data_IF_065127776075
#
_entry.id   IF_065127776075
#
_cell.length_a   1.000
_cell.length_b   1.000
_cell.length_c   1.000
_cell.angle_alpha   90.00
_cell.angle_beta   90.00
_cell.angle_gamma   90.00
#
_symmetry.space_group_name_H-M   'P 1'
#
loop_
_entity.id
_entity.type
_entity.pdbx_description
1 polymer ?
#
# COMPACT_ATOMS: atom_id res chain seq x y z
N UNK A 1 12.36 18.12 -1.72
CA UNK A 1 11.47 19.17 -2.29
C UNK A 1 9.74 19.36 -1.19
N UNK A 2 8.85 17.57 -1.50
CA UNK A 2 8.08 17.60 -0.50
C UNK A 2 8.30 16.96 0.78
N UNK A 3 9.24 16.24 1.29
CA UNK A 3 9.46 15.75 2.14
C UNK A 3 10.39 16.83 3.28
N UNK A 4 11.15 18.13 2.44
CA UNK A 4 11.00 19.38 3.32
C UNK A 4 10.05 20.08 3.56
N UNK A 5 8.88 20.30 3.07
CA UNK A 5 7.72 20.87 2.78
C UNK A 5 6.72 20.91 4.00
N UNK A 6 6.55 19.23 4.56
CA UNK A 6 5.66 18.90 4.93
C UNK A 6 6.15 18.20 6.40
N UNK A 7 5.39 18.05 7.62
CA UNK A 7 5.46 17.43 8.86
C UNK A 7 5.05 16.29 9.03
N UNK A 8 4.16 15.70 7.81
CA UNK A 8 3.55 14.31 8.10
C UNK A 8 4.73 13.36 7.01
N UNK A 9 4.62 12.18 7.56
CA UNK A 9 5.32 11.03 6.97
C UNK A 9 5.24 10.79 5.26
N UNK A 10 6.36 10.61 4.66
CA UNK A 10 6.77 10.61 3.38
C UNK A 10 6.78 9.49 2.80
N UNK A 11 5.98 8.23 1.98
CA UNK A 11 6.84 6.92 1.47
C UNK A 11 6.87 7.10 0.28
N UNK A 12 7.83 6.93 -0.31
CA UNK A 12 7.98 7.28 -2.18
C UNK A 12 7.59 5.35 -3.13
N UNK A 13 6.88 5.86 -3.95
CA UNK A 13 6.40 4.18 -4.44
C UNK A 13 7.65 3.98 -5.50
N UNK A 14 8.33 3.21 -5.06
CA UNK A 14 9.39 2.35 -6.01
C UNK A 14 8.86 1.26 -7.22
N UNK A 15 8.41 1.64 -8.15
CA UNK A 15 7.47 1.00 -9.25
C UNK A 15 8.10 1.30 -10.37
N UNK A 16 9.42 0.65 -11.06
CA UNK A 16 10.19 0.87 -12.39
C UNK A 16 9.34 0.86 -13.12
N UNK A 17 7.76 -0.39 -13.98
CA UNK A 17 6.68 -0.46 -14.68
C UNK A 17 5.66 -0.81 -14.25
N UNK A 18 5.06 -0.17 -15.15
CA UNK A 18 3.30 -0.43 -14.53
C UNK A 18 2.47 -1.49 -15.19
N UNK A 19 3.58 -2.31 -16.13
CA UNK A 19 2.53 -3.34 -16.64
C UNK A 19 2.94 -5.34 -15.97
N UNK A 20 3.99 -4.92 -14.88
CA UNK A 20 3.97 -5.92 -14.00
C UNK A 20 4.25 -6.19 -12.73
N UNK A 21 4.10 -6.86 -12.03
CA UNK A 21 4.92 -6.86 -10.55
C UNK A 21 6.43 -8.03 -10.36
N UNK A 22 6.15 -8.84 -11.68
CA UNK A 22 7.11 -9.87 -11.88
C UNK A 22 8.79 -8.99 -12.26
N UNK A 23 9.55 -8.84 -11.60
CA UNK A 23 10.62 -8.11 -12.14
C UNK A 23 12.06 -8.84 -12.28
N UNK A 24 12.70 -8.27 -13.57
CA UNK A 24 14.18 -8.67 -13.67
C UNK A 24 15.30 -7.95 -13.03
N UNK A 25 16.23 -8.91 -13.18
CA UNK A 25 17.57 -8.40 -12.33
C UNK A 25 17.87 -6.86 -12.76
N UNK A 26 17.45 -6.17 -13.76
CA UNK A 26 17.56 -5.27 -14.36
C UNK A 26 16.95 -4.38 -13.42
N UNK A 27 15.56 -4.35 -13.49
CA UNK A 27 14.49 -4.21 -12.71
C UNK A 27 15.01 -4.12 -10.74
N UNK A 28 15.31 -4.92 -10.69
CA UNK A 28 16.08 -4.74 -9.26
C UNK A 28 16.96 -3.46 -9.40
N UNK A 29 17.99 -3.94 -9.59
CA UNK A 29 18.77 -2.38 -10.10
C UNK A 29 18.39 -1.02 -9.85
N UNK A 30 17.32 -1.24 -10.80
CA UNK A 30 16.57 0.14 -10.93
C UNK A 30 16.21 0.77 -9.50
N UNK A 31 15.56 -0.23 -8.86
CA UNK A 31 14.70 -0.41 -7.75
C UNK A 31 15.47 0.03 -6.40
N UNK A 32 17.08 -0.48 -6.08
CA UNK A 32 18.19 -0.38 -5.19
C UNK A 32 18.22 1.28 -5.63
N UNK A 33 18.73 1.18 -6.57
CA UNK A 33 19.14 2.84 -6.88
C UNK A 33 18.28 3.90 -6.68
N UNK A 34 16.29 3.76 -6.84
CA UNK A 34 15.98 4.29 -6.35
C UNK A 34 15.20 4.71 -4.58
N UNK A 35 15.83 3.22 -4.15
CA UNK A 35 15.52 3.61 -2.88
C UNK A 35 17.32 3.84 -2.04
N UNK A 36 18.06 3.73 -2.29
CA UNK A 36 19.30 4.84 -2.08
C UNK A 36 18.73 6.38 -2.31
N UNK A 37 18.07 6.69 -3.25
CA UNK A 37 18.19 8.03 -3.51
C UNK A 37 17.06 8.55 -2.72
N UNK A 38 15.45 7.30 -2.55
CA UNK A 38 14.59 8.03 -1.32
C UNK A 38 15.52 8.32 0.49
N UNK A 39 16.45 7.35 0.68
CA UNK A 39 17.16 7.37 1.94
C UNK A 39 17.86 8.85 1.82
N UNK A 40 18.32 9.50 0.89
CA UNK A 40 19.27 11.04 0.98
C UNK A 40 18.62 11.92 1.01
N UNK A 41 17.63 11.71 0.11
CA UNK A 41 16.74 12.91 0.77
C UNK A 41 15.67 12.55 1.63
N UNK A 42 15.82 11.84 2.84
CA UNK A 42 14.90 11.71 4.34
C UNK A 42 13.49 11.39 4.15
N UNK A 43 13.17 10.21 3.27
CA UNK A 43 11.91 10.21 3.11
C UNK A 43 11.50 9.30 4.49
N UNK A 44 9.90 8.75 4.58
CA UNK A 44 9.85 8.18 5.91
C UNK A 44 9.99 6.43 5.47
N UNK A 45 9.87 6.40 4.05
CA UNK A 45 9.67 4.72 3.56
C UNK A 45 9.38 4.91 2.49
N UNK A 46 9.55 3.58 1.69
CA UNK A 46 9.22 2.90 0.48
C UNK A 46 8.30 2.35 0.35
N UNK A 47 7.41 2.20 -0.88
CA UNK A 47 6.38 1.63 -1.10
C UNK A 47 6.66 0.36 -2.28
N UNK A 48 6.14 -0.68 -2.28
CA UNK A 48 7.09 -1.82 -3.38
C UNK A 48 6.41 -2.63 -3.19
N UNK A 49 6.54 -3.78 -3.74
CA UNK A 49 5.80 -5.27 -4.24
C UNK A 49 6.25 -6.48 -4.92
N UNK A 50 6.63 -7.62 -5.08
CA UNK A 50 7.38 -8.22 -5.92
C UNK A 50 6.61 -9.27 -6.12
N UNK A 51 5.94 -10.13 -7.20
CA UNK A 51 5.49 -11.10 -7.44
C UNK A 51 6.55 -12.09 -8.51
N UNK A 52 6.26 -13.75 -7.88
CA UNK A 52 6.68 -14.35 -9.57
C UNK A 52 6.05 -15.16 -10.75
N UNK A 53 6.27 -15.66 -11.63
CA UNK A 53 5.15 -15.78 -12.44
C UNK A 53 3.71 -16.73 -11.71
N UNK A 54 4.24 -17.51 -10.79
CA UNK A 54 3.06 -18.32 -10.06
C UNK A 54 2.04 -17.15 -9.17
N UNK A 55 1.95 -15.92 -9.70
CA UNK A 55 1.23 -15.04 -8.75
C UNK A 55 1.52 -15.41 -7.35
N UNK A 56 2.71 -15.36 -6.73
CA UNK A 56 3.17 -15.32 -5.01
C UNK A 56 4.49 -14.61 -5.03
N UNK A 57 4.63 -14.03 -3.92
CA UNK A 57 5.49 -13.54 -3.62
C UNK A 57 7.05 -13.42 -4.00
N UNK A 58 7.93 -13.10 -4.53
CA UNK A 58 9.12 -13.35 -4.92
C UNK A 58 9.71 -12.82 -4.14
N UNK A 59 10.11 -14.07 -3.05
CA UNK A 59 11.01 -14.04 -1.87
C UNK A 59 12.36 -13.45 -1.89
N UNK A 60 13.16 -14.21 -2.81
CA UNK A 60 14.32 -13.35 -3.55
C UNK A 60 14.72 -11.99 -3.48
N UNK A 61 13.54 -12.11 -4.44
CA UNK A 61 13.19 -10.22 -4.92
C UNK A 61 13.29 -9.13 -3.43
N UNK A 62 12.00 -9.80 -2.89
CA UNK A 62 11.95 -9.40 -1.53
C UNK A 62 12.89 -9.08 -0.53
N UNK A 63 13.66 -10.44 -0.07
CA UNK A 63 14.71 -10.07 0.74
C UNK A 63 15.89 -8.92 0.36
N UNK A 64 16.06 -8.85 -1.48
CA UNK A 64 16.83 -7.98 -1.58
C UNK A 64 16.87 -6.59 -1.31
N UNK A 65 15.71 -5.98 -1.49
CA UNK A 65 15.01 -5.14 -1.76
C UNK A 65 14.72 -4.86 -0.67
N UNK A 66 13.96 -5.41 0.97
CA UNK A 66 14.25 -5.04 2.02
C UNK A 66 15.44 -5.22 2.62
N UNK A 67 16.72 -5.78 2.17
CA UNK A 67 18.12 -4.73 2.60
C UNK A 67 18.67 -3.85 1.76
N UNK A 68 18.36 -3.53 0.63
CA UNK A 68 18.17 -1.89 0.60
C UNK A 68 17.51 -1.15 0.95
N UNK A 69 16.06 -1.36 1.49
CA UNK A 69 15.51 -0.42 2.70
C UNK A 69 15.46 -0.38 4.03
N UNK A 70 16.35 -0.61 4.47
CA UNK A 70 17.30 -1.08 5.86
C UNK A 70 17.16 0.22 6.10
N UNK A 71 16.38 0.54 7.26
CA UNK A 71 16.03 1.85 8.20
C UNK A 71 15.00 2.64 7.51
N UNK A 72 14.35 2.30 6.31
CA UNK A 72 13.22 3.15 6.01
C UNK A 72 11.98 1.75 6.48
N UNK A 73 10.73 2.73 6.55
CA UNK A 73 9.54 2.22 6.74
C UNK A 73 9.29 1.28 5.21
N UNK A 74 8.49 -0.31 5.47
CA UNK A 74 8.06 -0.14 4.19
C UNK A 74 6.72 -0.60 3.81
N UNK A 75 5.87 0.02 3.01
CA UNK A 75 4.42 -1.17 2.23
C UNK A 75 4.88 -1.39 1.47
N UNK A 76 4.21 -2.97 1.24
CA UNK A 76 3.73 -3.73 0.12
C UNK A 76 2.87 -3.24 -0.32
N UNK A 77 2.67 -2.74 -0.96
CA UNK A 77 1.35 -2.53 -2.38
C UNK A 77 0.80 -3.15 -3.04
N UNK A 78 0.11 -3.22 -3.99
CA UNK A 78 -1.30 -3.68 -4.24
C UNK A 78 -0.96 -4.79 -5.39
N UNK A 79 0.66 -4.98 -5.54
CA UNK A 79 0.78 -6.37 -6.31
C UNK A 79 0.00 -7.75 -4.92
N UNK A 80 -0.27 -7.38 -3.80
CA UNK A 80 -0.73 -8.03 -2.70
C UNK A 80 -2.08 -8.38 -3.02
N UNK A 81 -2.86 -7.44 -4.13
CA UNK A 81 -4.24 -7.79 -4.53
C UNK A 81 -4.08 -9.25 -5.84
N UNK A 82 -2.93 -9.36 -6.17
CA UNK A 82 -2.85 -10.08 -7.67
C UNK A 82 -2.51 -11.56 -6.79
N UNK A 83 -1.72 -11.84 -5.57
CA UNK A 83 -1.99 -13.29 -5.20
C UNK A 83 -2.88 -14.27 -5.27
N UNK A 84 -2.33 -15.37 -5.57
CA UNK A 84 -3.27 -16.59 -5.58
C UNK A 84 -4.08 -16.68 -4.42
N UNK A 85 -3.30 -16.64 -3.67
CA UNK A 85 -3.53 -16.69 -1.70
C UNK A 85 -3.36 -15.45 -0.87
N UNK A 86 -4.40 -15.07 -0.12
CA UNK A 86 -3.88 -13.47 0.14
C UNK A 86 -4.02 -13.70 1.33
N UNK A 87 -3.88 -14.92 2.23
CA UNK A 87 -3.67 -15.21 3.45
C UNK A 87 -2.57 -16.15 3.87
N UNK A 88 -1.82 -16.80 2.53
CA UNK A 88 -0.73 -16.87 2.57
C UNK A 88 0.49 -15.83 2.74
N UNK A 89 -0.01 -15.02 1.54
CA UNK A 89 0.78 -13.59 1.58
C UNK A 89 0.95 -12.93 2.46
N UNK A 90 0.09 -12.61 3.53
CA UNK A 90 -0.41 -11.73 4.63
C UNK A 90 0.29 -13.28 5.82
N UNK A 91 0.55 -14.13 6.02
CA UNK A 91 1.28 -14.46 6.77
C UNK A 91 2.81 -14.81 7.06
N UNK A 92 3.05 -14.68 5.04
CA UNK A 92 4.57 -14.61 4.91
C UNK A 92 4.88 -12.98 5.06
N UNK A 93 4.32 -12.32 4.59
CA UNK A 93 5.16 -10.60 4.60
C UNK A 93 5.07 -10.56 6.49
N UNK A 94 4.35 -11.05 7.53
CA UNK A 94 4.50 -11.19 8.82
C UNK A 94 5.56 -11.56 9.43
N UNK A 95 6.24 -12.55 8.54
CA UNK A 95 7.72 -12.91 8.96
C UNK A 95 8.91 -11.88 8.67
N UNK A 96 8.56 -10.85 7.81
CA UNK A 96 9.17 -9.81 7.76
C UNK A 96 8.47 -8.53 8.44
N UNK A 97 9.43 -8.27 9.67
CA UNK A 97 9.51 -6.66 10.36
C UNK A 97 8.95 -5.44 9.80
N UNK A 98 10.57 -5.66 8.71
CA UNK A 98 10.76 -4.59 7.88
C UNK A 98 9.51 -3.97 7.32
N UNK A 99 8.49 -4.89 6.66
CA UNK A 99 7.30 -4.07 6.10
C UNK A 99 5.99 -4.14 7.27
N UNK A 100 6.25 -2.85 7.49
CA UNK A 100 4.92 -2.33 8.66
C UNK A 100 3.21 -2.34 8.01
N UNK A 101 3.21 -2.62 6.38
CA UNK A 101 1.95 -1.83 5.98
C UNK A 101 1.68 -2.68 4.87
N UNK A 102 0.47 -3.45 5.16
CA UNK A 102 0.14 -3.53 3.48
C UNK A 102 -1.06 -3.09 2.62
N UNK A 103 -0.92 -2.20 1.76
CA UNK A 103 -1.92 -1.81 0.87
C UNK A 103 -2.40 -2.61 0.09
N UNK A 104 -3.81 -2.76 0.45
CA UNK A 104 -4.73 -4.23 -0.71
C UNK A 104 -6.21 -3.10 -0.76
N UNK A 105 -6.50 -3.83 -1.90
CA UNK A 105 -8.29 -3.70 -2.22
C UNK A 105 -9.10 -4.88 -1.40
N UNK A 106 -8.43 -5.73 -1.09
CA UNK A 106 -8.79 -7.45 -0.64
C UNK A 106 -8.68 -7.90 -2.31
N UNK A 107 -7.86 -8.06 -3.13
CA UNK A 107 -8.09 -8.68 -4.04
C UNK A 107 -9.06 -8.45 -5.21
N UNK A 108 -9.38 -9.44 -5.93
CA UNK A 108 -10.35 -9.33 -6.80
C UNK A 108 -11.78 -9.70 -6.78
N UNK A 109 -12.48 -9.35 -7.13
CA UNK A 109 -14.68 -9.92 -7.38
C UNK A 109 -15.06 -8.45 -6.12
N UNK A 110 -16.34 -8.55 -6.19
CA UNK A 110 -17.48 -7.39 -5.91
C UNK A 110 -16.76 -6.77 -4.35
N UNK A 111 -17.49 -5.85 -3.88
CA UNK A 111 -17.52 -4.93 -3.03
C UNK A 111 -17.44 -6.21 -1.96
N UNK A 112 -18.80 -6.62 -1.50
CA UNK A 112 -18.81 -7.93 -0.58
C UNK A 112 -17.65 -8.57 -0.33
N UNK A 113 -17.46 -9.46 -1.03
CA UNK A 113 -16.16 -10.44 -1.35
C UNK A 113 -14.82 -9.70 -0.94
N UNK A 114 -14.84 -8.68 -1.59
CA UNK A 114 -13.60 -7.74 -1.03
C UNK A 114 -13.67 -7.39 0.58
N UNK A 115 -14.84 -6.60 0.96
CA UNK A 115 -15.15 -6.05 2.16
C UNK A 115 -14.93 -7.73 3.45
N UNK A 116 -15.70 -8.56 3.05
CA UNK A 116 -14.99 -10.17 4.24
C UNK A 116 -13.85 -10.18 3.80
N UNK A 117 -12.81 -10.54 2.88
CA UNK A 117 -11.32 -11.04 2.79
C UNK A 117 -10.79 -9.42 3.81
N UNK A 118 -11.11 -8.61 3.58
CA UNK A 118 -10.32 -7.28 4.32
C UNK A 118 -10.63 -7.48 5.54
N UNK A 119 -11.48 -7.76 6.13
CA UNK A 119 -11.87 -7.88 7.53
C UNK A 119 -11.27 -9.02 8.25
N UNK A 120 -11.17 -10.28 7.70
CA UNK A 120 -9.90 -11.10 7.90
C UNK A 120 -9.04 -10.86 7.71
N UNK A 121 -8.00 -10.32 7.13
CA UNK A 121 -7.28 -9.82 6.72
C UNK A 121 -6.82 -8.34 7.79
N UNK A 122 -7.46 -7.73 8.32
CA UNK A 122 -7.46 -6.73 9.53
C UNK A 122 -7.26 -7.96 10.45
N UNK A 123 -8.37 -9.05 11.03
CA UNK A 123 -7.98 -9.69 12.19
C UNK A 123 -6.64 -10.12 12.50
N UNK A 124 -6.63 -11.19 11.00
CA UNK A 124 -5.29 -12.33 11.16
C UNK A 124 -3.98 -11.18 11.31
N UNK A 125 -4.07 -9.73 10.55
CA UNK A 125 -2.80 -9.41 10.56
C UNK A 125 -2.47 -8.73 12.05
N UNK A 126 -3.54 -8.69 13.02
CA UNK A 126 -3.33 -8.15 14.68
C UNK A 126 -2.30 -7.09 14.70
N UNK A 127 -1.29 -6.80 15.16
CA UNK A 127 -0.46 -5.53 15.05
C UNK A 127 0.94 -5.75 14.88
N UNK A 128 0.78 -7.15 13.83
CA UNK A 128 1.78 -7.32 13.54
C UNK A 128 2.02 -6.42 12.59
N UNK A 129 0.87 -6.28 11.59
CA UNK A 129 1.00 -5.23 10.04
C UNK A 129 -0.13 -4.54 10.16
N UNK A 130 0.22 -3.42 9.32
CA UNK A 130 -0.85 -2.05 9.34
C UNK A 130 -1.46 -2.75 7.64
N UNK A 131 -2.97 -3.13 7.78
CA UNK A 131 -3.93 -3.23 6.29
C UNK A 131 -4.07 -2.12 5.89
N UNK A 132 -3.65 -1.26 5.13
CA UNK A 132 -4.01 -0.31 5.07
C UNK A 132 -5.19 0.06 3.37
N UNK A 133 -6.03 0.11 3.62
CA UNK A 133 -7.64 -0.53 2.87
C UNK A 133 -7.51 0.56 1.45
N UNK A 134 -7.25 0.38 0.68
CA UNK A 134 -7.18 0.98 -0.63
C UNK A 134 -7.74 0.24 -1.94
N UNK A 135 -7.50 1.53 -3.33
CA UNK A 135 -8.52 0.88 -4.40
C UNK A 135 -9.73 0.60 -4.26
N UNK A 136 -10.20 1.87 -4.43
CA UNK A 136 -11.86 1.84 -4.79
C UNK A 136 -12.35 2.70 -3.72
N UNK A 137 -11.82 3.27 -2.15
CA UNK A 137 -12.51 4.07 -1.21
C UNK A 137 -12.68 5.52 -2.00
N UNK A 138 -13.86 5.52 -1.54
CA UNK A 138 -14.78 7.02 -2.13
C UNK A 138 -15.25 7.63 -0.38
N UNK A 139 -15.22 8.40 -0.60
CA UNK A 139 -16.54 9.45 0.52
C UNK A 139 -17.42 8.55 0.04
N UNK A 140 -18.23 8.34 -0.89
CA UNK A 140 -19.38 7.15 -0.68
C UNK A 140 -19.37 5.88 0.15
N UNK A 141 -18.39 5.15 0.56
CA UNK A 141 -18.25 4.15 0.50
C UNK A 141 -17.47 4.11 1.87
N UNK A 142 -16.52 4.92 2.09
CA UNK A 142 -15.44 4.78 3.43
C UNK A 142 -15.98 4.48 4.62
N UNK A 143 -17.55 5.38 5.05
CA UNK A 143 -17.90 4.68 6.20
C UNK A 143 -17.99 3.42 6.61
N UNK A 144 -19.01 3.23 5.29
CA UNK A 144 -19.66 1.55 5.05
C UNK A 144 -18.63 0.36 5.36
N UNK A 145 -17.11 0.73 4.36
CA UNK A 145 -15.99 0.01 4.46
C UNK A 145 -14.63 -0.15 6.23
N UNK A 146 -15.04 1.21 6.63
CA UNK A 146 -14.55 0.75 8.41
C UNK A 146 -15.38 -0.24 8.49
N UNK A 147 -17.03 0.15 8.74
CA UNK A 147 -17.34 -0.56 9.92
C UNK A 147 -17.73 -2.09 9.16
N UNK A 148 -17.70 -2.23 8.16
CA UNK A 148 -17.27 -3.75 7.76
C UNK A 148 -16.20 -3.97 7.70
N UNK A 149 -15.27 -3.73 7.78
CA UNK A 149 -13.66 -4.41 7.65
C UNK A 149 -13.19 -3.90 9.22
N UNK A 150 -13.49 -3.26 10.05
CA UNK A 150 -12.76 -2.86 11.07
C UNK A 150 -11.89 -2.00 10.96
N UNK A 151 -11.28 -1.84 9.52
CA UNK A 151 -10.11 -1.35 9.23
C UNK A 151 -9.66 0.18 9.79
N UNK A 152 -8.51 0.23 10.23
CA UNK A 152 -8.16 1.63 10.66
C UNK A 152 -7.48 2.30 9.84
N UNK A 153 -7.22 2.52 8.75
CA UNK A 153 -6.02 2.92 7.62
C UNK A 153 -6.81 2.83 6.67
N UNK A 154 -6.87 4.16 5.67
CA UNK A 154 -7.41 4.23 4.54
C UNK A 154 -6.72 4.54 3.40
N UNK A 155 -6.13 4.21 2.48
CA UNK A 155 -6.14 5.26 0.94
C UNK A 155 -7.09 5.81 0.21
N UNK A 156 -6.65 7.24 0.41
CA UNK A 156 -7.75 7.59 -0.86
C UNK A 156 -6.43 8.25 -1.90
N UNK A 157 -6.93 8.47 -2.92
CA UNK A 157 -6.44 8.82 -4.29
C UNK A 157 -7.52 10.12 -4.96
N UNK A 158 -8.19 9.36 -6.19
CA UNK A 158 -9.36 10.59 -6.81
C UNK A 158 -10.29 11.12 -5.81
N UNK A 159 -10.76 10.41 -4.86
CA UNK A 159 -11.97 10.83 -3.89
C UNK A 159 -11.24 12.27 -3.21
N UNK A 160 -9.79 12.60 -2.85
CA UNK A 160 -8.64 13.51 -2.21
C UNK A 160 -8.63 14.56 -3.30
N UNK A 161 -9.64 14.97 -4.40
CA UNK A 161 -9.27 15.51 -5.80
C UNK A 161 -10.94 15.93 -6.04
N UNK A 162 -10.85 17.21 -6.89
CA UNK A 162 -11.85 17.74 -7.30
C UNK A 162 -12.94 17.51 -8.04
N UNK A 163 -13.75 16.72 -8.29
CA UNK A 163 -14.60 16.01 -9.17
C UNK A 163 -14.55 14.41 -9.52
N UNK A 164 -13.53 14.29 -8.36
CA UNK A 164 -13.06 12.75 -8.20
C UNK A 164 -12.15 12.78 -9.73
N UNK A 165 -11.26 13.45 -10.21
CA UNK A 165 -10.72 13.36 -11.50
C UNK A 165 -9.26 13.31 -10.94
N UNK A 166 -8.80 12.00 -11.27
CA UNK A 166 -7.26 11.52 -11.32
C UNK A 166 -6.16 12.81 -12.11
N UNK A 167 -6.51 13.58 -12.34
CA UNK A 167 -5.60 14.81 -12.82
C UNK A 167 -6.16 16.35 -12.12
N UNK A 168 -7.40 16.20 -11.32
CA UNK A 168 -7.69 17.25 -10.19
C UNK A 168 -7.37 17.50 -9.28
N UNK A 169 -7.32 18.94 -8.67
CA UNK A 169 -6.79 19.56 -7.93
C UNK A 169 -6.98 18.56 -6.29
N UNK A 170 -6.07 18.57 -5.69
CA UNK A 170 -6.19 17.66 -4.01
C UNK A 170 -7.63 18.99 -3.57
N UNK A 171 -8.27 18.59 -3.14
CA UNK A 171 -9.35 19.28 -2.38
C UNK A 171 -9.20 19.35 -0.77
N UNK A 172 -9.27 19.97 0.07
CA UNK A 172 -9.10 20.40 1.51
C UNK A 172 -10.14 19.89 2.14
N UNK A 173 -11.61 20.59 0.84
CA UNK A 173 -12.70 20.35 1.59
C UNK A 173 -12.92 18.64 1.61
N UNK A 174 -13.15 18.30 0.54
CA UNK A 174 -13.32 16.45 0.48
C UNK A 174 -12.40 15.92 1.25
N UNK A 175 -10.86 16.09 1.77
CA UNK A 175 -10.51 15.26 2.84
C UNK A 175 -10.35 15.77 4.21
N UNK A 176 -11.18 16.93 4.49
CA UNK A 176 -11.88 17.10 5.46
C UNK A 176 -13.25 16.89 6.20
N UNK A 177 -13.99 16.27 4.65
CA UNK A 177 -15.19 15.22 4.84
C UNK A 177 -15.19 14.04 4.81
N UNK A 178 -14.13 13.63 4.50
CA UNK A 178 -13.54 12.06 4.34
C UNK A 178 -13.13 11.88 5.36
N UNK A 179 -12.24 12.66 6.46
CA UNK A 179 -11.89 12.29 8.00
C UNK A 179 -12.91 12.57 8.85
N UNK A 180 -14.07 13.53 8.95
CA UNK A 180 -14.92 13.53 9.68
C UNK A 180 -15.94 12.27 9.24
N UNK A 181 -16.14 11.55 8.47
CA UNK A 181 -16.76 10.28 8.41
C UNK A 181 -15.52 9.29 9.24
N UNK A 182 -14.44 9.42 9.32
CA UNK A 182 -14.04 8.15 9.62
C UNK A 182 -13.52 8.87 11.35
N UNK A 183 -14.02 9.70 11.54
CA UNK A 183 -13.71 10.54 12.97
C UNK A 183 -12.71 11.22 13.34
N UNK A 184 -12.06 11.27 12.42
CA UNK A 184 -10.31 11.53 12.52
C UNK A 184 -10.12 13.23 12.40
#
# INVERSE_FOLDING_TARGET
QCVEAVSVPIRVMIRPKSSSFCYSSYDLEVMKYDIEAVKEIGADGVVFGCLNQSQSIDVKMLEKLLHASKGLNVTFHRAFDELTNLEEGLRLIMDYPAINTILTSGGYGDLNERSTRLQQLVRKADSSVEILIGGGVTDGNIASMKSLTNGKSFHIGRSARENNDLYGKISIEQIRHIKNKLGV
#
